data_IF_460207547178
#
_entry.id   IF_460207547178
#
_cell.length_a   1.000
_cell.length_b   1.000
_cell.length_c   1.000
_cell.angle_alpha   90.00
_cell.angle_beta   90.00
_cell.angle_gamma   90.00
#
_symmetry.space_group_name_H-M   'P 1'
#
loop_
_entity.id
_entity.type
_entity.pdbx_description
1 polymer ?
#
# COMPACT_ATOMS: atom_id res chain seq x y z
N UNK A 1 -27.87 -51.07 8.49
CA UNK A 1 -28.22 -51.13 9.65
C UNK A 1 -27.16 -51.10 10.75
N UNK A 2 -28.03 -50.22 11.79
CA UNK A 2 -27.29 -49.43 13.07
C UNK A 2 -26.97 -50.45 13.80
N UNK A 3 -26.00 -50.86 14.86
CA UNK A 3 -25.82 -51.49 15.76
C UNK A 3 -24.55 -50.80 16.39
N UNK A 4 -24.90 -49.75 17.35
CA UNK A 4 -24.10 -49.21 18.56
C UNK A 4 -24.40 -49.98 19.49
N UNK A 5 -23.55 -51.00 19.66
CA UNK A 5 -23.49 -51.42 21.39
C UNK A 5 -22.17 -50.50 21.90
N UNK A 6 -23.00 -50.62 22.66
CA UNK A 6 -22.22 -49.13 24.64
C UNK A 6 -22.06 -50.72 24.82
N UNK A 7 -20.93 -50.69 24.99
CA UNK A 7 -20.06 -51.87 26.22
C UNK A 7 -20.07 -50.85 27.43
N UNK A 8 -20.68 -51.22 28.65
CA UNK A 8 -20.40 -50.75 29.94
C UNK A 8 -19.15 -50.16 30.68
N UNK A 9 -19.01 -49.58 31.07
CA UNK A 9 -17.95 -49.09 31.85
C UNK A 9 -18.03 -49.66 33.22
N UNK A 10 -17.37 -50.00 34.32
CA UNK A 10 -17.19 -50.37 35.76
C UNK A 10 -15.83 -50.79 36.35
N UNK A 11 -15.89 -49.37 36.95
CA UNK A 11 -14.82 -49.24 37.78
C UNK A 11 -13.45 -50.12 37.78
N UNK A 12 -12.49 -48.60 38.29
CA UNK A 12 -11.85 -48.78 39.07
C UNK A 12 -10.32 -47.87 38.90
N UNK A 13 -10.37 -46.67 40.27
CA UNK A 13 -9.46 -46.05 40.78
C UNK A 13 -8.27 -45.16 39.75
N UNK A 14 -8.58 -44.23 40.41
CA UNK A 14 -6.90 -43.00 40.92
C UNK A 14 -6.60 -42.95 39.28
N UNK A 15 -6.80 -41.48 38.62
CA UNK A 15 -5.48 -40.96 38.37
C UNK A 15 -5.51 -40.46 36.31
N UNK A 16 -5.58 -39.39 36.32
CA UNK A 16 -5.29 -38.32 35.30
C UNK A 16 -5.06 -39.22 34.11
N UNK A 17 -6.53 -38.09 33.60
CA UNK A 17 -7.07 -38.43 31.81
C UNK A 17 -6.14 -38.34 31.12
N UNK A 18 -5.08 -38.81 30.37
CA UNK A 18 -4.54 -39.13 29.31
C UNK A 18 -5.23 -39.39 28.08
N UNK A 19 -5.62 -38.56 27.27
CA UNK A 19 -6.52 -38.35 25.93
C UNK A 19 -5.39 -39.51 24.95
N UNK A 20 -5.40 -40.65 25.01
CA UNK A 20 -4.90 -40.96 23.38
C UNK A 20 -5.79 -40.86 22.80
N UNK A 21 -5.19 -40.52 21.41
CA UNK A 21 -5.58 -40.05 20.26
C UNK A 21 -4.61 -41.24 19.69
N UNK A 22 -5.72 -42.42 19.24
CA UNK A 22 -5.29 -43.28 18.46
C UNK A 22 -4.87 -42.87 16.84
N UNK A 23 -3.83 -42.84 16.38
CA UNK A 23 -3.52 -42.72 15.18
C UNK A 23 -4.05 -43.85 14.42
N UNK A 24 -5.21 -44.31 13.91
CA UNK A 24 -5.35 -43.98 12.90
C UNK A 24 -5.21 -44.22 11.69
N UNK A 25 -4.07 -44.60 10.84
CA UNK A 25 -3.42 -44.65 10.09
C UNK A 25 -4.56 -45.72 9.28
N UNK A 26 -5.47 -45.24 8.24
CA UNK A 26 -6.12 -46.28 7.19
C UNK A 26 -5.80 -45.77 5.97
N UNK A 27 -5.34 -47.47 5.36
CA UNK A 27 -4.74 -47.70 4.28
C UNK A 27 -5.76 -47.26 3.64
N UNK A 28 -5.51 -45.90 2.57
CA UNK A 28 -5.91 -45.86 1.42
C UNK A 28 -5.49 -46.32 0.33
N UNK A 29 -6.27 -46.79 -0.54
CA UNK A 29 -5.69 -47.87 -1.73
C UNK A 29 -5.15 -47.18 -2.57
N UNK A 30 -3.53 -46.80 -2.86
CA UNK A 30 -2.91 -45.81 -3.85
C UNK A 30 -3.92 -45.73 -5.49
N UNK A 31 -4.46 -46.34 -5.72
CA UNK A 31 -5.58 -45.75 -6.91
C UNK A 31 -6.73 -44.62 -6.51
N UNK A 32 -7.23 -44.44 -5.05
CA UNK A 32 -7.82 -43.69 -4.79
C UNK A 32 -7.34 -41.83 -4.57
N UNK A 33 -5.65 -42.40 -3.85
CA UNK A 33 -4.73 -41.55 -3.54
C UNK A 33 -4.54 -41.05 -4.43
N UNK A 34 -4.25 -41.20 -5.31
CA UNK A 34 -3.59 -40.08 -6.79
C UNK A 34 -4.79 -39.45 -6.80
N UNK A 35 -6.03 -39.35 -7.06
CA UNK A 35 -6.89 -38.58 -7.55
C UNK A 35 -7.23 -37.66 -6.64
N UNK A 36 -6.79 -37.80 -5.14
CA UNK A 36 -7.11 -37.05 -4.02
C UNK A 36 -6.02 -36.23 -3.93
N UNK A 37 -4.68 -36.80 -4.23
CA UNK A 37 -3.68 -35.69 -4.10
C UNK A 37 -3.54 -34.58 -5.47
N UNK A 38 -4.15 -35.33 -6.60
CA UNK A 38 -4.26 -34.10 -7.89
C UNK A 38 -5.25 -32.79 -7.45
N UNK A 39 -6.34 -33.19 -6.50
CA UNK A 39 -7.13 -32.49 -6.58
C UNK A 39 -6.91 -31.51 -5.55
N UNK A 40 -6.21 -31.99 -4.29
CA UNK A 40 -5.64 -31.37 -3.45
C UNK A 40 -4.76 -30.57 -4.35
N UNK A 41 -3.48 -30.98 -4.96
CA UNK A 41 -2.64 -30.58 -5.58
C UNK A 41 -2.72 -29.07 -6.46
N UNK A 42 -3.87 -29.86 -7.46
CA UNK A 42 -4.88 -28.41 -7.99
C UNK A 42 -5.28 -27.59 -7.36
N UNK A 43 -5.81 -27.62 -5.75
CA UNK A 43 -6.19 -26.91 -5.01
C UNK A 43 -5.80 -26.17 -4.48
N UNK A 44 -4.60 -26.56 -3.83
CA UNK A 44 -3.22 -25.77 -3.39
C UNK A 44 -2.27 -25.05 -4.78
N UNK A 45 -2.01 -25.29 -6.33
CA UNK A 45 -2.01 -24.04 -6.87
C UNK A 45 -2.57 -22.53 -7.06
N UNK A 46 -4.28 -23.06 -6.82
CA UNK A 46 -5.15 -22.02 -6.76
C UNK A 46 -4.82 -21.11 -5.73
N UNK A 47 -4.27 -21.46 -4.36
CA UNK A 47 -4.60 -20.86 -3.47
C UNK A 47 -3.36 -20.01 -3.79
N UNK A 48 -1.77 -20.33 -4.15
CA UNK A 48 -0.86 -19.90 -4.80
C UNK A 48 -0.83 -18.64 -5.44
N UNK A 49 -1.29 -18.78 -6.15
CA UNK A 49 -1.37 -17.62 -7.56
C UNK A 49 -1.65 -16.39 -6.71
N UNK A 50 -2.62 -15.92 -5.81
CA UNK A 50 -2.97 -14.40 -5.60
C UNK A 50 -1.34 -13.56 -5.45
N UNK A 51 -1.66 -12.19 -6.12
CA UNK A 51 -0.51 -11.24 -6.32
C UNK A 51 -0.56 -10.86 -4.63
N UNK A 52 0.28 -11.40 -4.57
CA UNK A 52 1.01 -10.11 -2.99
C UNK A 52 1.97 -9.18 -2.71
N UNK A 53 1.55 -8.57 -4.14
CA UNK A 53 2.10 -7.36 -4.27
C UNK A 53 1.31 -6.37 -3.24
N UNK A 54 2.09 -5.66 -2.77
CA UNK A 54 1.64 -3.87 -2.76
C UNK A 54 0.79 -2.83 -3.50
N UNK A 55 -0.22 -2.37 -3.05
CA UNK A 55 -0.53 -1.52 -4.01
C UNK A 55 -0.22 -0.13 -4.48
N UNK A 56 0.58 -0.36 -5.82
CA UNK A 56 1.35 0.27 -6.30
C UNK A 56 0.47 2.12 -6.60
N UNK A 57 -0.28 2.07 -6.11
CA UNK A 57 -1.16 3.63 -6.16
C UNK A 57 -0.51 4.36 -5.45
N UNK A 58 -0.51 6.20 -6.19
CA UNK A 58 0.05 6.82 -5.66
C UNK A 58 -0.31 7.54 -4.50
N UNK A 59 0.52 7.96 -3.41
CA UNK A 59 -0.46 8.19 -2.37
C UNK A 59 -0.37 9.91 -2.45
N UNK A 60 -1.16 10.74 -1.97
CA UNK A 60 -1.51 12.29 -1.93
C UNK A 60 -0.73 12.94 -0.96
N UNK A 61 0.12 14.05 -1.36
CA UNK A 61 0.98 14.59 -0.79
C UNK A 61 0.81 16.36 -1.25
N UNK A 62 1.34 16.43 0.38
CA UNK A 62 1.25 18.62 -0.18
C UNK A 62 2.66 18.33 0.67
N UNK A 63 3.37 19.79 -0.24
CA UNK A 63 4.62 20.20 0.30
C UNK A 63 4.35 21.79 -0.22
N UNK A 64 5.06 22.30 1.15
CA UNK A 64 4.98 23.62 0.89
C UNK A 64 6.60 24.66 1.67
N UNK A 65 6.97 25.29 0.84
CA UNK A 65 8.07 25.86 2.18
C UNK A 65 8.07 27.37 1.41
N UNK A 66 8.22 28.47 2.19
CA UNK A 66 8.61 29.77 2.24
C UNK A 66 9.90 30.12 2.85
N UNK A 67 10.90 30.89 2.45
CA UNK A 67 12.13 32.19 2.87
C UNK A 67 11.55 33.24 2.55
N UNK A 68 11.61 33.53 3.41
CA UNK A 68 11.30 35.39 3.35
C UNK A 68 12.35 35.72 4.60
N UNK A 69 13.68 36.85 3.53
CA UNK A 69 14.58 37.70 3.96
C UNK A 69 14.41 39.01 3.57
N UNK A 70 14.29 39.59 4.32
CA UNK A 70 13.88 41.14 3.65
C UNK A 70 15.28 41.88 3.93
N UNK A 71 15.95 41.62 4.64
CA UNK A 71 17.57 42.15 4.81
C UNK A 71 18.24 42.06 3.47
N UNK A 72 18.10 40.95 3.13
CA UNK A 72 18.53 40.33 1.82
C UNK A 72 17.92 40.50 0.32
N UNK A 73 16.36 40.69 0.41
CA UNK A 73 15.80 40.64 -0.74
C UNK A 73 15.76 39.36 -1.11
N UNK A 74 15.31 38.92 -0.24
CA UNK A 74 15.26 37.10 -1.15
C UNK A 74 13.79 36.90 -0.49
N UNK A 75 13.42 36.20 -1.41
CA UNK A 75 11.86 35.74 -1.32
C UNK A 75 11.69 34.61 -2.74
N UNK A 76 12.04 33.30 -1.58
CA UNK A 76 11.26 32.07 -2.36
C UNK A 76 10.15 31.15 -2.10
N UNK A 77 9.19 31.14 -2.36
CA UNK A 77 7.73 30.09 -2.29
C UNK A 77 7.87 28.96 -3.08
N UNK A 78 7.37 27.91 -2.73
CA UNK A 78 7.02 26.81 -3.16
C UNK A 78 5.84 26.13 -2.54
N UNK A 79 4.58 25.70 -3.59
CA UNK A 79 3.88 24.89 -3.22
C UNK A 79 3.45 23.85 -4.41
N UNK A 80 3.09 22.21 -4.10
CA UNK A 80 3.19 21.62 -4.66
C UNK A 80 2.20 20.33 -4.05
N UNK A 81 1.28 19.75 -4.96
CA UNK A 81 0.17 18.85 -4.21
C UNK A 81 0.40 17.31 -5.58
N UNK A 82 0.61 16.78 -5.03
CA UNK A 82 -0.14 14.97 -5.69
C UNK A 82 -1.44 14.76 -5.22
N UNK A 83 -1.87 14.50 -6.56
CA UNK A 83 -2.99 13.30 -5.85
C UNK A 83 -3.12 12.20 -6.22
N UNK A 84 -3.90 10.86 -5.51
CA UNK A 84 -4.09 9.51 -5.82
C UNK A 84 -4.20 8.79 -7.18
N UNK A 85 -4.28 9.75 -8.02
CA UNK A 85 -4.31 9.53 -9.16
C UNK A 85 -2.70 9.77 -10.04
N UNK A 86 -1.64 9.77 -9.68
CA UNK A 86 -0.15 10.62 -9.84
C UNK A 86 -0.28 11.58 -10.35
N UNK A 87 -1.49 12.84 -10.54
CA UNK A 87 -1.46 13.84 -10.93
C UNK A 87 -0.12 14.87 -10.08
N UNK A 88 0.51 15.63 -10.50
CA UNK A 88 1.13 16.23 -9.32
C UNK A 88 1.27 17.84 -10.27
N UNK A 89 0.14 18.48 -9.66
CA UNK A 89 0.34 20.36 -9.67
C UNK A 89 1.18 21.25 -8.66
N UNK A 90 2.27 22.27 -9.03
CA UNK A 90 2.26 23.15 -8.27
C UNK A 90 2.72 24.39 -8.75
N UNK A 91 3.62 25.52 -7.87
CA UNK A 91 4.40 26.41 -8.40
C UNK A 91 4.99 26.69 -7.64
N UNK A 92 6.13 27.50 -8.18
CA UNK A 92 6.87 28.40 -7.44
C UNK A 92 7.44 29.66 -7.63
N UNK A 93 7.82 30.46 -6.81
CA UNK A 93 7.94 31.87 -6.88
C UNK A 93 9.28 32.41 -6.51
N UNK A 94 9.94 33.38 -7.36
CA UNK A 94 11.09 33.79 -7.18
C UNK A 94 11.11 35.23 -7.02
N UNK A 95 11.80 36.20 -6.27
CA UNK A 95 11.86 37.44 -6.46
C UNK A 95 13.58 37.42 -6.90
N UNK A 96 13.04 38.19 -8.35
CA UNK A 96 14.79 38.56 -9.47
C UNK A 96 15.49 39.46 -8.31
N UNK A 97 16.57 39.82 -8.97
CA UNK A 97 17.30 40.75 -8.49
C UNK A 97 17.13 42.22 -9.22
N UNK A 98 16.28 42.31 -10.19
CA UNK A 98 15.47 42.83 -10.80
C UNK A 98 14.23 43.89 -10.16
N UNK A 99 13.65 42.99 -9.38
CA UNK A 99 12.80 43.68 -8.54
C UNK A 99 11.54 43.43 -9.02
N UNK A 100 11.17 41.88 -9.85
CA UNK A 100 10.80 41.10 -10.79
C UNK A 100 9.97 40.08 -9.65
N UNK A 101 8.67 39.76 -9.57
CA UNK A 101 8.22 38.24 -9.26
C UNK A 101 8.20 37.56 -10.06
N UNK A 102 9.11 36.00 -10.29
CA UNK A 102 8.94 35.24 -11.24
C UNK A 102 7.95 34.11 -10.82
N UNK A 103 6.83 33.61 -11.30
CA UNK A 103 6.00 32.50 -10.88
C UNK A 103 6.24 31.33 -11.61
N UNK A 104 5.91 30.40 -11.64
CA UNK A 104 6.26 29.25 -12.39
C UNK A 104 5.21 28.39 -12.00
N UNK A 105 4.73 28.00 -12.80
CA UNK A 105 3.17 27.06 -12.13
C UNK A 105 3.61 25.72 -13.31
N UNK A 106 3.47 24.50 -13.08
CA UNK A 106 3.43 23.46 -13.45
C UNK A 106 2.42 22.68 -12.99
N UNK A 107 2.17 21.52 -14.05
CA UNK A 107 1.88 20.44 -14.03
C UNK A 107 2.27 18.62 -14.42
N UNK A 108 1.84 18.25 -14.32
CA UNK A 108 2.61 16.41 -14.62
C UNK A 108 1.25 15.45 -14.26
N UNK A 109 0.84 15.37 -15.85
CA UNK A 109 -0.47 14.32 -15.94
C UNK A 109 0.17 13.31 -16.79
N UNK A 110 0.40 12.19 -16.18
CA UNK A 110 0.66 10.94 -16.61
C UNK A 110 1.70 11.20 -17.70
N UNK A 111 1.81 10.49 -18.99
CA UNK A 111 2.75 10.68 -20.27
C UNK A 111 2.86 12.02 -20.68
N UNK A 112 2.45 13.10 -20.12
CA UNK A 112 2.80 14.72 -20.46
C UNK A 112 4.08 15.06 -20.11
N UNK A 113 4.54 14.24 -19.09
CA UNK A 113 6.04 14.77 -18.56
C UNK A 113 5.60 16.12 -17.82
N UNK A 114 6.54 17.21 -17.65
CA UNK A 114 6.76 18.59 -16.91
C UNK A 114 6.07 19.60 -17.67
N UNK A 115 4.97 20.00 -17.85
CA UNK A 115 4.71 21.70 -18.13
C UNK A 115 4.97 22.91 -17.72
N UNK A 116 5.44 23.42 -17.72
CA UNK A 116 5.56 24.63 -16.97
C UNK A 116 4.95 25.98 -17.80
N UNK A 117 4.36 26.66 -17.01
CA UNK A 117 4.04 27.99 -17.54
C UNK A 117 4.71 29.33 -16.71
N UNK A 118 5.08 30.33 -17.08
CA UNK A 118 6.18 31.29 -16.48
C UNK A 118 5.73 32.52 -16.48
N UNK A 119 5.33 33.33 -15.34
CA UNK A 119 4.47 34.74 -15.78
C UNK A 119 5.70 35.26 -14.68
N UNK A 120 5.72 36.55 -14.56
CA UNK A 120 6.38 38.01 -14.82
C UNK A 120 5.43 39.17 -13.65
N UNK A 121 6.02 39.11 -12.63
CA UNK A 121 5.02 40.42 -12.08
C UNK A 121 6.27 41.79 -12.07
N UNK A 122 6.07 42.50 -12.43
CA UNK A 122 6.72 43.96 -12.10
C UNK A 122 6.41 44.62 -11.18
N UNK A 123 7.51 44.91 -10.22
CA UNK A 123 7.27 45.60 -9.05
C UNK A 123 6.64 45.12 -7.49
N UNK A 124 7.10 43.61 -8.26
CA UNK A 124 6.01 42.81 -6.43
C UNK A 124 6.76 42.95 -5.22
N UNK A 125 5.90 42.86 -4.37
CA UNK A 125 6.87 43.32 -3.07
C UNK A 125 5.71 42.20 -2.44
N UNK A 126 6.62 40.84 -2.19
CA UNK A 126 6.37 39.77 -1.58
C UNK A 126 6.39 39.58 -0.15
N UNK A 127 6.72 40.89 0.61
CA UNK A 127 7.14 41.06 1.98
C UNK A 127 6.38 42.02 2.52
N UNK A 128 5.58 42.35 1.85
CA UNK A 128 3.98 42.94 2.60
C UNK A 128 3.08 42.25 2.76
N UNK A 129 3.44 41.67 4.39
CA UNK A 129 2.60 40.83 4.83
C UNK A 129 1.46 41.92 5.39
#
# INVERSE_FOLDING_TARGET
KKELKCCVISKCGIGLKEIYISSGTRRIKAKKMWKVLFTLCAFVTLVISRPQGPDERPEPYEYQYEVKDPEQNLFFDKNEIGDATGKVTGQYSVLLPDGRLMTVAYSVEGESGFVPKISFQENANPFSG
#
